data_IF_914635666695
#
_entry.id   IF_914635666695
#
_cell.length_a   1.000
_cell.length_b   1.000
_cell.length_c   1.000
_cell.angle_alpha   90.00
_cell.angle_beta   90.00
_cell.angle_gamma   90.00
#
_symmetry.space_group_name_H-M   'P 1'
#
loop_
_entity.id
_entity.type
_entity.pdbx_description
1 polymer ?
#
# COMPACT_ATOMS: atom_id res chain seq x y z
N UNK A 1 14.27 16.89 -9.94
CA UNK A 1 13.91 17.64 -8.91
C UNK A 1 14.09 16.36 -7.78
N UNK A 2 14.58 17.03 -6.77
CA UNK A 2 14.54 15.31 -5.31
C UNK A 2 12.96 15.30 -5.43
N UNK A 3 12.86 14.19 -4.68
CA UNK A 3 11.56 13.85 -4.02
C UNK A 3 11.05 14.42 -2.74
N UNK A 4 9.77 14.65 -2.50
CA UNK A 4 9.08 15.02 -1.25
C UNK A 4 9.54 13.85 0.00
N UNK A 5 10.39 14.39 1.13
CA UNK A 5 10.25 13.51 2.00
C UNK A 5 9.48 13.47 2.84
N UNK A 6 8.54 12.45 3.16
CA UNK A 6 7.28 12.55 4.09
C UNK A 6 8.15 12.56 5.47
N UNK A 7 6.92 13.20 6.28
CA UNK A 7 8.06 13.97 7.74
C UNK A 7 6.80 12.30 8.80
N UNK A 8 6.43 11.11 8.14
CA UNK A 8 5.93 10.32 9.09
C UNK A 8 6.92 9.51 9.71
N UNK A 9 6.53 9.42 11.33
CA UNK A 9 7.46 8.95 12.37
C UNK A 9 6.98 8.91 13.52
N UNK A 10 7.05 7.61 13.90
CA UNK A 10 7.01 7.93 15.86
C UNK A 10 5.11 7.85 15.59
N UNK A 11 4.75 8.25 16.59
CA UNK A 11 3.14 8.77 16.96
C UNK A 11 2.63 9.73 15.43
N UNK A 12 3.47 9.91 14.37
CA UNK A 12 2.95 11.17 13.48
C UNK A 12 2.90 10.28 12.64
N UNK A 13 3.18 8.89 12.66
CA UNK A 13 2.72 7.92 11.44
C UNK A 13 1.03 7.64 11.29
N UNK A 14 0.79 7.79 10.36
CA UNK A 14 -0.58 8.34 10.04
C UNK A 14 -1.45 7.00 9.47
N UNK A 15 -0.77 5.80 8.90
CA UNK A 15 -0.93 4.57 8.53
C UNK A 15 -0.83 3.50 9.95
N UNK A 16 -1.75 2.22 9.75
CA UNK A 16 -1.51 1.35 10.29
C UNK A 16 -2.23 0.31 9.43
N UNK A 17 -1.80 -1.42 9.74
CA UNK A 17 -2.76 -2.54 9.01
C UNK A 17 -3.22 -2.74 10.88
N UNK A 18 -4.55 -3.47 10.52
CA UNK A 18 -5.26 -4.10 11.53
C UNK A 18 -5.79 -5.46 10.98
N UNK A 19 -5.24 -6.50 11.42
CA UNK A 19 -5.49 -8.22 11.24
C UNK A 19 -6.41 -8.19 12.29
N UNK A 20 -7.66 -9.00 11.58
CA UNK A 20 -8.70 -9.13 12.09
C UNK A 20 -9.01 -10.66 12.14
N UNK A 21 -8.01 -11.18 11.59
CA UNK A 21 -8.45 -12.65 10.69
C UNK A 21 -7.13 -13.26 9.95
N UNK A 22 -6.57 -14.42 10.10
CA UNK A 22 -5.59 -15.28 10.24
C UNK A 22 -6.02 -16.73 9.00
N UNK A 23 -6.91 -17.00 8.72
CA UNK A 23 -7.62 -17.86 7.76
C UNK A 23 -7.74 -17.69 6.51
N UNK A 24 -7.28 -17.92 5.49
CA UNK A 24 -7.20 -17.34 4.22
C UNK A 24 -7.80 -18.43 3.14
N UNK A 25 -8.54 -18.38 2.39
CA UNK A 25 -8.91 -19.14 1.45
C UNK A 25 -8.49 -19.24 0.03
N UNK A 26 -6.82 -18.82 0.28
CA UNK A 26 -6.38 -18.86 -0.95
C UNK A 26 -4.89 -19.13 -0.46
N UNK A 27 -3.52 -19.71 -1.15
CA UNK A 27 -2.55 -19.79 -0.81
C UNK A 27 -1.44 -18.93 -2.00
N UNK A 28 -0.56 -17.79 -1.53
CA UNK A 28 -0.16 -17.44 -2.17
C UNK A 28 1.60 -17.47 -1.79
N UNK A 29 2.39 -17.55 -2.94
CA UNK A 29 3.67 -18.17 -2.59
C UNK A 29 4.41 -17.07 -1.84
N UNK A 30 4.48 -15.44 -1.56
CA UNK A 30 4.83 -14.98 -1.24
C UNK A 30 4.16 -14.38 0.27
N UNK A 31 3.10 -15.38 0.97
CA UNK A 31 3.06 -15.06 1.96
C UNK A 31 3.53 -15.19 3.37
N UNK A 32 2.83 -13.65 3.49
CA UNK A 32 3.91 -13.61 5.33
C UNK A 32 2.97 -14.15 6.41
N UNK A 33 1.80 -14.43 6.06
CA UNK A 33 0.70 -15.35 7.22
C UNK A 33 1.68 -16.37 7.30
N UNK A 34 2.56 -16.71 8.69
CA UNK A 34 2.89 -18.05 8.80
C UNK A 34 1.78 -18.83 9.88
N UNK A 35 0.57 -18.02 10.64
CA UNK A 35 0.15 -18.91 11.42
C UNK A 35 -1.46 -18.66 10.74
N UNK A 36 -1.97 -19.93 10.09
CA UNK A 36 -3.35 -19.48 9.08
C UNK A 36 -4.33 -19.81 10.25
N UNK A 37 -4.36 -19.48 11.31
CA UNK A 37 -5.42 -20.15 12.53
C UNK A 37 -5.72 -18.98 13.48
N UNK A 38 -6.78 -18.59 13.69
CA UNK A 38 -7.81 -18.04 14.10
C UNK A 38 -8.44 -16.85 13.37
N UNK A 39 -9.79 -16.66 14.23
CA UNK A 39 -10.37 -15.55 14.09
C UNK A 39 -10.55 -14.49 15.06
N UNK A 40 -9.83 -13.04 15.00
CA UNK A 40 -10.62 -12.46 16.08
C UNK A 40 -12.34 -12.33 16.29
N UNK A 41 -12.77 -11.77 17.87
CA UNK A 41 -13.73 -11.05 17.88
C UNK A 41 -13.99 -9.76 17.44
N UNK A 42 -15.22 -8.88 17.62
CA UNK A 42 -14.88 -8.14 17.02
C UNK A 42 -14.98 -6.96 18.61
N UNK A 43 -15.17 -7.26 19.37
CA UNK A 43 -14.56 -7.04 20.93
C UNK A 43 -13.05 -6.46 21.12
N UNK A 44 -12.37 -7.82 20.47
CA UNK A 44 -10.82 -7.64 20.41
C UNK A 44 -10.13 -6.95 19.72
N UNK A 45 -11.02 -6.79 18.67
CA UNK A 45 -11.09 -5.94 17.06
C UNK A 45 -10.58 -4.92 17.65
N UNK A 46 -11.86 -4.10 18.24
CA UNK A 46 -12.08 -2.79 18.83
C UNK A 46 -11.05 -2.33 20.49
N UNK A 47 -10.76 -3.01 20.95
CA UNK A 47 -10.15 -3.26 22.12
C UNK A 47 -8.15 -2.58 21.19
N UNK A 48 -7.89 -3.28 20.15
CA UNK A 48 -7.00 -2.97 19.72
C UNK A 48 -6.69 -1.58 18.77
N UNK A 49 -7.90 -1.27 18.04
CA UNK A 49 -8.47 -0.06 17.51
C UNK A 49 -8.08 0.71 18.11
N UNK A 50 -8.67 0.80 19.81
CA UNK A 50 -8.67 1.96 20.64
C UNK A 50 -7.02 2.40 21.27
N UNK A 51 -6.18 1.12 21.23
CA UNK A 51 -5.06 1.28 21.93
C UNK A 51 -4.03 1.51 20.54
N UNK A 52 -4.08 1.30 19.39
CA UNK A 52 -3.21 1.88 18.11
C UNK A 52 -3.59 3.38 17.78
N UNK A 53 -5.36 4.23 18.15
CA UNK A 53 -5.44 5.57 18.08
C UNK A 53 -5.34 6.08 18.83
N UNK A 54 -4.52 5.76 20.20
CA UNK A 54 -3.74 6.34 21.24
C UNK A 54 -2.41 6.22 21.51
N UNK A 55 -1.95 5.11 20.18
CA UNK A 55 -0.78 5.01 20.48
C UNK A 55 0.04 5.80 19.35
N UNK A 56 -0.49 6.08 17.95
CA UNK A 56 -0.54 7.19 17.01
C UNK A 56 -1.61 8.07 16.46
N UNK A 57 -1.10 8.76 15.62
CA UNK A 57 -2.00 9.91 15.11
C UNK A 57 -2.56 8.95 13.60
N UNK A 58 -3.28 8.13 13.80
CA UNK A 58 -3.78 8.07 12.17
C UNK A 58 -4.67 8.47 11.56
N UNK A 59 -4.55 8.37 10.57
CA UNK A 59 -5.14 8.76 9.63
C UNK A 59 -6.35 7.94 8.62
N UNK A 60 -5.53 6.90 8.33
CA UNK A 60 -6.16 5.18 7.65
C UNK A 60 -5.91 4.31 8.16
N UNK A 61 -6.41 3.10 8.53
CA UNK A 61 -6.55 2.03 8.45
C UNK A 61 -6.61 1.17 7.61
N UNK A 62 -5.75 0.47 7.47
CA UNK A 62 -5.61 -0.76 6.17
C UNK A 62 -6.20 -2.28 6.98
N UNK A 63 -7.35 -2.78 6.96
CA UNK A 63 -8.07 -3.76 7.47
C UNK A 63 -7.55 -4.82 6.38
N UNK A 64 -6.39 -6.24 7.07
CA UNK A 64 -6.13 -7.05 6.63
C UNK A 64 -6.01 -7.84 7.52
N UNK A 65 -4.89 -9.08 7.23
CA UNK A 65 -4.95 -10.48 7.71
C UNK A 65 -5.06 -11.43 7.29
N UNK A 66 -5.24 -12.64 7.31
CA UNK A 66 -5.31 -13.48 6.23
C UNK A 66 -6.62 -13.18 4.89
N UNK A 67 -7.33 -13.46 4.50
CA UNK A 67 -8.70 -12.76 3.90
C UNK A 67 -9.44 -12.29 4.74
N UNK A 68 -9.55 -11.00 5.24
CA UNK A 68 -10.53 -10.42 5.74
C UNK A 68 -12.16 -10.47 5.58
N UNK A 69 -12.46 -10.49 3.82
CA UNK A 69 -13.69 -11.15 3.87
C UNK A 69 -14.43 -12.41 4.34
N UNK A 70 -13.43 -13.31 5.37
CA UNK A 70 -13.92 -14.16 6.05
C UNK A 70 -14.47 -14.36 7.19
N UNK A 71 -14.26 -12.54 8.03
CA UNK A 71 -14.91 -12.46 9.05
C UNK A 71 -16.71 -11.97 9.01
N UNK A 72 -16.70 -12.81 9.60
CA UNK A 72 -18.37 -13.07 9.65
C UNK A 72 -18.93 -11.56 10.22
N UNK A 73 -18.11 -10.39 10.75
CA UNK A 73 -18.65 -8.97 10.82
C UNK A 73 -17.84 -8.22 10.55
N UNK A 74 -17.42 -8.52 8.88
CA UNK A 74 -16.56 -7.32 8.93
C UNK A 74 -16.72 -6.16 8.71
N UNK A 75 -18.13 -5.28 7.84
CA UNK A 75 -18.61 -4.36 8.03
C UNK A 75 -18.87 -4.00 9.19
N UNK A 76 -18.98 -4.69 10.29
CA UNK A 76 -19.16 -4.17 11.74
C UNK A 76 -17.86 -3.66 12.01
N UNK A 77 -16.65 -4.15 11.84
CA UNK A 77 -15.31 -3.93 12.08
C UNK A 77 -14.67 -2.40 10.91
N UNK A 78 -15.53 -2.35 9.81
CA UNK A 78 -15.45 -1.37 8.82
C UNK A 78 -15.59 -0.02 9.79
N UNK A 79 -17.21 -0.11 10.02
CA UNK A 79 -18.19 0.96 10.62
C UNK A 79 -16.88 1.32 12.23
N UNK A 80 -16.43 0.39 12.91
CA UNK A 80 -15.89 0.80 14.10
C UNK A 80 -14.47 1.51 13.96
N UNK A 81 -13.88 1.19 12.57
CA UNK A 81 -12.91 2.52 12.58
C UNK A 81 -13.73 3.52 11.96
N UNK A 82 -14.51 3.66 10.95
CA UNK A 82 -15.01 4.91 11.19
C UNK A 82 -15.58 5.97 11.98
N UNK A 83 -16.23 4.62 13.65
CA UNK A 83 -16.36 5.83 14.59
C UNK A 83 -15.10 6.87 15.27
N UNK A 84 -13.83 6.04 15.32
CA UNK A 84 -12.90 6.84 15.56
C UNK A 84 -12.19 8.12 14.32
N UNK A 85 -13.19 8.56 13.21
CA UNK A 85 -12.74 9.20 11.90
C UNK A 85 -12.07 9.01 11.06
N UNK A 86 -11.62 7.79 11.23
CA UNK A 86 -10.29 7.29 10.06
C UNK A 86 -10.79 7.10 9.41
N UNK A 87 -10.15 6.75 7.95
CA UNK A 87 -10.72 6.47 6.46
C UNK A 87 -10.25 4.59 6.94
N UNK A 88 -10.79 4.17 5.89
CA UNK A 88 -10.83 2.37 5.66
C UNK A 88 -10.06 2.24 4.23
N UNK A 89 -9.19 1.02 4.40
CA UNK A 89 -9.12 0.62 3.12
C UNK A 89 -9.16 -1.06 3.66
N UNK A 90 -9.65 -1.97 2.32
CA UNK A 90 -9.71 -3.07 2.99
C UNK A 90 -8.76 -3.62 1.82
N UNK A 91 -8.03 -4.63 2.02
CA UNK A 91 -7.05 -5.33 1.34
C UNK A 91 -7.37 -6.87 1.70
N UNK A 92 -7.64 -7.46 0.14
CA UNK A 92 -8.29 -8.57 0.15
C UNK A 92 -8.23 -9.33 -0.94
N UNK A 93 -8.42 -10.57 -1.28
CA UNK A 93 -7.83 -11.71 -3.04
C UNK A 93 -9.37 -11.21 -3.05
N UNK A 94 -10.25 -10.77 -3.19
CA UNK A 94 -10.85 -10.23 -3.91
C UNK A 94 -12.38 -11.98 -3.97
N UNK A 95 -11.93 -12.71 -3.94
CA UNK A 95 -12.34 -14.01 -4.42
C UNK A 95 -14.08 -13.83 -3.76
N UNK A 96 -14.05 -13.60 -2.62
CA UNK A 96 -15.68 -13.60 -1.61
C UNK A 96 -16.13 -11.95 -2.07
N UNK A 97 -15.78 -11.03 -2.80
CA UNK A 97 -16.37 -10.01 -3.09
C UNK A 97 -17.48 -9.79 -3.99
N UNK A 98 -18.55 -9.71 -3.71
CA UNK A 98 -19.94 -9.78 -4.51
C UNK A 98 -20.58 -8.50 -3.99
N UNK A 99 -21.92 -8.14 -4.75
CA UNK A 99 -22.61 -6.81 -4.87
C UNK A 99 -23.08 -6.45 -3.52
N UNK A 100 -23.66 -7.82 -2.72
CA UNK A 100 -24.22 -7.69 -1.70
C UNK A 100 -23.06 -7.10 -0.37
N UNK A 101 -21.59 -7.87 -0.46
CA UNK A 101 -21.30 -7.52 0.56
C UNK A 101 -20.48 -6.22 0.27
N UNK A 102 -20.47 -5.45 -0.56
CA UNK A 102 -19.74 -3.88 -1.14
C UNK A 102 -20.34 -3.26 -0.60
N UNK A 103 -21.79 -3.43 -1.15
CA UNK A 103 -22.95 -2.33 -0.89
C UNK A 103 -22.97 -2.40 0.93
N UNK A 104 -23.16 -3.48 1.70
CA UNK A 104 -22.57 -3.29 3.12
C UNK A 104 -21.30 -2.73 3.48
N UNK A 105 -20.15 -2.78 3.03
CA UNK A 105 -19.09 -2.25 3.40
C UNK A 105 -18.90 -1.05 3.03
N UNK A 106 -19.60 -0.20 1.77
CA UNK A 106 -19.73 0.88 1.62
C UNK A 106 -21.05 1.85 2.70
N UNK A 107 -21.87 1.09 3.16
CA UNK A 107 -22.78 1.65 4.01
C UNK A 107 -22.08 1.68 5.30
N UNK A 108 -21.06 0.93 5.52
CA UNK A 108 -20.40 0.71 6.85
C UNK A 108 -19.24 2.05 6.98
N UNK A 109 -19.16 2.48 5.66
CA UNK A 109 -17.98 3.46 5.33
C UNK A 109 -16.94 3.20 4.83
N UNK A 110 -16.44 2.46 4.24
CA UNK A 110 -15.12 1.73 3.54
C UNK A 110 -15.15 2.25 2.65
N UNK A 111 -13.50 2.92 2.40
CA UNK A 111 -13.42 3.84 1.23
C UNK A 111 -13.14 3.56 0.11
N UNK A 112 -12.00 2.23 0.36
CA UNK A 112 -11.06 1.86 -0.80
C UNK A 112 -10.81 0.22 -0.44
N UNK A 113 -10.84 -0.25 -2.04
CA UNK A 113 -10.62 -1.76 -1.83
C UNK A 113 -9.21 -1.92 -2.63
N UNK A 114 -8.33 -2.25 -1.51
CA UNK A 114 -6.96 -3.09 -2.62
C UNK A 114 -7.13 -4.51 -2.70
N UNK A 115 -6.95 -4.71 -4.38
CA UNK A 115 -7.20 -5.97 -4.45
C UNK A 115 -5.65 -6.50 -5.01
N UNK A 116 -5.60 -8.13 -4.00
CA UNK A 116 -4.05 -8.48 -4.03
C UNK A 116 -4.35 -9.90 -5.13
N UNK A 117 -3.99 -9.84 -6.11
CA UNK A 117 -4.32 -10.76 -7.38
C UNK A 117 -2.97 -10.82 -8.51
N UNK A 118 -2.25 -11.88 -8.25
CA UNK A 118 -1.01 -12.25 -8.27
C UNK A 118 -1.28 -13.42 -8.76
N UNK A 119 -0.33 -13.70 -10.13
CA UNK A 119 -0.38 -15.06 -11.16
C UNK A 119 0.51 -16.12 -9.77
N UNK A 120 1.03 -15.88 -8.45
CA UNK A 120 1.76 -16.58 -7.23
C UNK A 120 0.75 -16.88 -6.38
N UNK A 121 -0.39 -17.13 -7.28
CA UNK A 121 -1.40 -17.50 -6.37
C UNK A 121 -2.12 -18.63 -6.64
N UNK A 122 -2.73 -19.55 -5.41
CA UNK A 122 -3.38 -21.08 -6.32
C UNK A 122 -4.73 -20.47 -5.67
N UNK A 123 -5.49 -20.17 -6.84
CA UNK A 123 -7.24 -19.66 -6.42
C UNK A 123 -8.18 -20.17 -8.00
N UNK A 124 -9.18 -20.41 -7.11
CA UNK A 124 -10.17 -21.16 -8.18
C UNK A 124 -10.77 -20.26 -9.41
N UNK A 125 -11.07 -19.07 -9.04
CA UNK A 125 -10.98 -17.96 -9.88
C UNK A 125 -9.79 -17.86 -10.94
N UNK A 126 -8.74 -18.45 -11.27
CA UNK A 126 -7.91 -17.91 -12.15
C UNK A 126 -7.15 -19.03 -12.13
N UNK A 127 -8.08 -20.04 -13.05
CA UNK A 127 -7.40 -21.40 -13.23
C UNK A 127 -6.01 -21.50 -14.21
N UNK A 128 -6.25 -20.39 -15.20
CA UNK A 128 -4.90 -19.80 -15.82
C UNK A 128 -4.17 -18.85 -15.27
N UNK A 129 -2.77 -19.07 -15.51
CA UNK A 129 -1.94 -17.82 -14.85
C UNK A 129 -1.26 -16.89 -15.90
N UNK A 130 -2.19 -16.81 -17.09
CA UNK A 130 -1.41 -15.73 -18.00
C UNK A 130 -1.19 -14.46 -17.88
N UNK A 131 0.03 -14.34 -18.19
CA UNK A 131 -0.76 -12.27 -17.57
C UNK A 131 -1.42 -11.72 -18.06
N UNK A 132 -2.48 -12.08 -19.53
CA UNK A 132 -3.71 -11.60 -19.92
C UNK A 132 -4.55 -12.06 -18.61
N UNK A 133 -4.85 -13.73 -18.26
CA UNK A 133 -5.89 -14.12 -17.55
C UNK A 133 -5.75 -13.12 -16.01
N UNK A 134 -4.60 -12.64 -15.38
CA UNK A 134 -4.16 -11.96 -14.17
C UNK A 134 -4.66 -10.37 -14.20
N UNK A 135 -4.52 -10.06 -15.61
CA UNK A 135 -4.40 -8.60 -16.01
C UNK A 135 -6.53 -8.04 -15.89
N UNK A 136 -6.83 -9.12 -16.75
CA UNK A 136 -8.33 -9.51 -16.71
C UNK A 136 -8.82 -9.62 -15.68
N UNK A 137 -8.67 -10.25 -14.50
CA UNK A 137 -8.98 -10.64 -13.18
C UNK A 137 -9.00 -9.78 -12.41
N UNK A 138 -7.83 -8.60 -11.96
CA UNK A 138 -7.80 -7.75 -11.73
C UNK A 138 -8.53 -6.39 -12.19
N UNK A 139 -8.92 -5.93 -13.41
CA UNK A 139 -9.78 -5.22 -13.89
C UNK A 139 -11.36 -5.44 -13.63
N UNK A 140 -12.14 -6.94 -13.75
CA UNK A 140 -13.21 -7.41 -13.79
C UNK A 140 -13.63 -7.27 -12.03
N UNK A 141 -12.70 -7.22 -11.20
CA UNK A 141 -12.90 -7.12 -10.03
C UNK A 141 -12.92 -5.88 -9.43
N UNK A 142 -11.99 -4.84 -10.29
CA UNK A 142 -11.92 -3.19 -9.74
C UNK A 142 -13.05 -2.84 -10.45
N UNK A 143 -13.55 -3.33 -11.50
CA UNK A 143 -14.89 -2.53 -12.06
C UNK A 143 -16.32 -3.02 -11.22
N UNK A 144 -15.86 -4.34 -10.61
CA UNK A 144 -17.37 -4.69 -9.58
C UNK A 144 -17.13 -3.71 -8.73
N UNK A 145 -16.24 -2.94 -8.08
CA UNK A 145 -15.89 -2.80 -6.71
C UNK A 145 -16.07 -1.17 -7.09
N UNK A 146 -15.95 -0.31 -8.46
CA UNK A 146 -16.02 0.85 -8.34
C UNK A 146 -17.56 1.06 -9.11
N UNK A 147 -18.57 -0.12 -9.21
CA UNK A 147 -20.15 0.01 -9.60
C UNK A 147 -20.81 0.06 -8.49
N UNK A 148 -19.82 -0.36 -6.91
CA UNK A 148 -20.77 0.42 -6.21
C UNK A 148 -20.42 1.29 -5.27
N UNK A 149 -19.33 2.25 -6.15
CA UNK A 149 -19.16 3.73 -5.24
C UNK A 149 -18.02 3.56 -4.68
N UNK A 150 -17.32 2.12 -4.54
CA UNK A 150 -15.79 2.18 -3.93
C UNK A 150 -14.91 2.61 -4.85
N UNK A 151 -13.86 3.11 -3.68
CA UNK A 151 -12.38 2.98 -4.67
C UNK A 151 -11.70 2.10 -5.21
N UNK A 152 -11.05 1.36 -6.41
CA UNK A 152 -10.29 0.38 -6.35
C UNK A 152 -8.51 0.98 -6.57
N UNK A 153 -8.23 -0.30 -5.98
CA UNK A 153 -6.48 -0.13 -6.33
C UNK A 153 -6.09 -1.51 -5.86
N UNK A 154 -4.81 -1.87 -6.75
CA UNK A 154 -3.89 -3.21 -7.16
C UNK A 154 -3.30 -3.40 -5.57
N UNK A 155 -3.10 -4.67 -4.75
CA UNK A 155 -1.76 -4.88 -4.42
C UNK A 155 -1.03 -6.15 -5.69
N UNK A 156 -0.04 -5.78 -5.38
CA UNK A 156 1.04 -6.70 -6.41
C UNK A 156 2.05 -6.89 -5.82
N UNK A 157 2.77 -8.15 -5.96
CA UNK A 157 4.04 -8.99 -5.43
C UNK A 157 4.98 -8.86 -6.56
N UNK A 158 6.13 -7.85 -6.03
CA UNK A 158 6.88 -7.76 -6.81
C UNK A 158 8.59 -8.78 -6.65
N UNK A 159 8.26 -9.26 -7.85
CA UNK A 159 9.74 -10.00 -8.00
C UNK A 159 10.58 -9.42 -9.08
N UNK A 160 11.73 -9.71 -8.82
CA UNK A 160 12.94 -9.31 -9.15
C UNK A 160 13.13 -9.84 -11.29
N UNK A 161 12.85 -11.46 -10.84
CA UNK A 161 12.92 -11.95 -12.04
C UNK A 161 12.18 -11.89 -13.06
N UNK A 162 10.64 -11.24 -12.42
CA UNK A 162 9.40 -10.77 -13.26
C UNK A 162 9.21 -9.44 -13.65
N UNK A 163 9.31 -8.66 -14.19
CA UNK A 163 10.10 -7.52 -14.17
C UNK A 163 8.31 -6.41 -15.16
N UNK A 164 8.31 -7.74 -15.84
CA UNK A 164 7.03 -7.75 -17.02
C UNK A 164 5.53 -7.66 -16.45
N UNK A 165 5.08 -8.38 -15.37
CA UNK A 165 4.31 -8.00 -14.42
C UNK A 165 4.18 -6.61 -13.61
N UNK A 166 5.10 -5.94 -13.21
CA UNK A 166 4.95 -5.14 -12.47
C UNK A 166 4.68 -3.89 -13.46
N UNK A 167 5.40 -4.16 -14.65
CA UNK A 167 5.17 -3.29 -16.13
C UNK A 167 3.48 -3.35 -16.23
N UNK A 168 2.93 -4.40 -16.81
CA UNK A 168 1.97 -4.21 -16.90
C UNK A 168 1.24 -4.30 -15.37
N UNK A 169 1.27 -3.96 -14.49
CA UNK A 169 0.29 -3.51 -13.36
C UNK A 169 0.24 -2.22 -13.66
N UNK A 170 1.39 -1.28 -13.63
CA UNK A 170 1.70 -0.15 -13.91
C UNK A 170 0.76 0.26 -14.86
N UNK A 171 0.80 -0.31 -16.46
CA UNK A 171 0.00 0.00 -17.12
C UNK A 171 -1.50 0.36 -17.36
N UNK A 172 -1.74 -0.63 -16.64
CA UNK A 172 -3.08 -1.44 -16.04
C UNK A 172 -4.04 0.08 -15.46
N UNK A 173 -3.04 0.32 -14.11
CA UNK A 173 -3.54 1.25 -13.29
C UNK A 173 -3.78 2.73 -14.27
N UNK A 174 -2.48 2.59 -14.71
CA UNK A 174 -2.77 4.42 -15.80
C UNK A 174 -3.39 4.30 -16.46
N UNK A 175 -3.95 2.89 -17.27
CA UNK A 175 -5.42 3.09 -18.36
C UNK A 175 -6.32 3.10 -17.86
N UNK A 176 -6.50 2.48 -16.85
CA UNK A 176 -8.31 2.35 -16.47
C UNK A 176 -8.74 3.48 -15.15
N UNK A 177 -9.58 3.86 -15.49
CA UNK A 177 -10.02 5.18 -14.32
C UNK A 177 -10.66 4.54 -13.20
N UNK A 178 -10.96 3.19 -13.14
CA UNK A 178 -11.55 2.42 -12.24
C UNK A 178 -10.77 1.80 -11.17
N UNK A 179 -9.34 2.03 -11.19
CA UNK A 179 -8.49 2.04 -10.95
C UNK A 179 -7.14 3.51 -10.21
N UNK A 180 -7.46 3.64 -9.12
CA UNK A 180 -6.78 4.64 -8.31
C UNK A 180 -5.07 4.46 -7.57
N UNK A 181 -5.36 3.40 -7.18
CA UNK A 181 -4.01 2.94 -6.39
C UNK A 181 -3.61 1.53 -6.73
N UNK A 182 -1.78 1.83 -6.97
CA UNK A 182 -0.91 0.35 -7.54
C UNK A 182 -0.05 0.92 -6.23
N UNK A 183 -0.02 -0.37 -5.18
CA UNK A 183 0.91 -1.04 -4.21
C UNK A 183 1.47 -1.90 -4.60
N UNK A 184 3.13 -2.04 -4.77
CA UNK A 184 3.98 -3.02 -5.08
C UNK A 184 4.80 -2.97 -4.16
N UNK A 185 4.71 -4.35 -3.97
CA UNK A 185 5.24 -4.77 -2.41
C UNK A 185 6.42 -6.03 -2.78
N UNK A 186 8.12 -5.36 -2.35
CA UNK A 186 9.16 -5.83 -2.98
C UNK A 186 8.84 -7.34 -1.90
N UNK A 187 8.95 -8.39 -3.47
CA UNK A 187 9.41 -9.50 -2.60
C UNK A 187 10.50 -9.99 -1.86
N UNK A 188 10.17 -10.64 -0.18
CA UNK A 188 11.04 -10.96 -0.08
C UNK A 188 10.87 -12.65 0.50
N UNK A 189 12.08 -12.91 0.37
CA UNK A 189 12.70 -14.56 0.55
C UNK A 189 12.66 -14.82 2.29
N UNK A 190 11.25 -14.51 2.32
CA UNK A 190 10.82 -15.45 4.00
C UNK A 190 11.07 -16.28 4.73
N UNK A 191 11.39 -17.45 3.25
CA UNK A 191 11.79 -18.72 3.86
C UNK A 191 13.32 -18.84 4.18
N UNK A 192 14.19 -18.04 3.46
CA UNK A 192 15.53 -17.98 4.05
C UNK A 192 15.89 -17.09 5.15
N UNK A 193 14.65 -16.65 5.79
CA UNK A 193 15.28 -16.60 7.26
C UNK A 193 14.86 -17.11 8.32
N UNK A 194 15.48 -17.66 9.26
CA UNK A 194 15.68 -18.07 10.00
C UNK A 194 14.89 -17.54 11.28
N UNK A 195 15.19 -17.98 12.60
CA UNK A 195 14.22 -17.21 13.54
C UNK A 195 14.58 -15.67 14.17
N UNK A 196 13.94 -14.28 14.15
CA UNK A 196 14.15 -13.27 14.45
C UNK A 196 13.88 -13.30 15.55
N UNK A 197 15.19 -12.54 16.28
CA UNK A 197 14.80 -11.91 17.96
C UNK A 197 15.52 -10.54 17.63
N UNK A 198 14.72 -9.81 19.02
CA UNK A 198 14.95 -8.37 19.44
C UNK A 198 13.63 -8.12 19.47
N UNK A 199 13.76 -6.44 19.33
CA UNK A 199 12.60 -5.76 19.62
C UNK A 199 12.52 -4.74 18.52
N UNK A 200 11.36 -3.85 18.17
CA UNK A 200 10.98 -3.07 17.09
C UNK A 200 12.47 -1.65 17.78
N UNK A 201 12.79 -1.65 19.26
CA UNK A 201 13.26 -0.49 19.85
C UNK A 201 14.74 -0.56 19.30
N UNK A 202 15.19 -1.80 19.58
CA UNK A 202 16.43 -2.17 19.54
C UNK A 202 17.74 -2.90 18.30
N UNK A 203 16.45 -3.01 17.35
CA UNK A 203 16.15 -3.67 15.96
C UNK A 203 16.65 -5.05 16.33
N UNK A 204 15.72 -5.79 14.83
CA UNK A 204 15.30 -7.13 15.11
C UNK A 204 17.06 -7.96 14.44
N UNK A 205 17.20 -8.86 14.59
CA UNK A 205 18.14 -10.05 14.22
C UNK A 205 17.60 -10.70 13.60
N UNK A 206 18.32 -11.26 12.40
CA UNK A 206 17.69 -12.18 11.57
C UNK A 206 19.13 -13.17 11.10
N UNK A 207 18.76 -14.52 11.01
CA UNK A 207 20.27 -15.03 9.86
C UNK A 207 19.25 -15.25 8.84
N UNK A 208 20.01 -14.98 7.57
CA UNK A 208 19.23 -14.94 6.73
C UNK A 208 20.15 -15.94 5.70
N UNK A 209 19.89 -17.13 4.95
CA UNK A 209 20.40 -17.81 4.40
C UNK A 209 19.79 -18.26 2.81
N UNK A 210 20.12 -17.13 2.22
CA UNK A 210 19.52 -17.37 0.40
C UNK A 210 18.91 -16.30 0.24
N UNK A 211 18.56 -15.75 -1.45
CA UNK A 211 17.48 -15.49 -2.07
C UNK A 211 17.80 -14.33 -2.91
N UNK A 212 18.31 -14.71 -3.93
CA UNK A 212 18.42 -13.29 -5.27
C UNK A 212 17.23 -12.55 -6.03
N UNK A 213 16.16 -13.41 -5.70
CA UNK A 213 14.93 -13.28 -6.38
C UNK A 213 14.48 -11.29 -5.58
N UNK A 214 15.09 -11.16 -4.79
CA UNK A 214 14.48 -10.04 -3.72
C UNK A 214 14.01 -8.41 -4.54
N UNK A 215 13.46 -8.02 -4.44
CA UNK A 215 13.00 -6.50 -5.19
C UNK A 215 13.33 -5.38 -3.80
N UNK A 216 14.33 -4.56 -4.30
CA UNK A 216 15.52 -3.01 -3.79
C UNK A 216 14.64 -1.83 -4.15
N UNK A 217 14.29 -1.42 -3.55
CA UNK A 217 14.08 0.11 -3.85
C UNK A 217 14.76 0.33 -5.20
N UNK A 218 15.94 0.42 -5.06
CA UNK A 218 17.05 1.11 -6.10
C UNK A 218 16.61 0.35 -7.89
N UNK A 219 16.01 -0.73 -7.58
CA UNK A 219 15.67 -1.80 -8.71
C UNK A 219 14.12 -1.02 -9.24
N UNK A 220 13.39 -0.75 -8.43
CA UNK A 220 11.79 0.21 -8.73
C UNK A 220 12.20 1.35 -9.48
N UNK A 221 12.79 1.92 -8.74
CA UNK A 221 13.06 3.46 -9.24
C UNK A 221 14.21 3.36 -10.65
N UNK A 222 14.76 2.25 -10.67
CA UNK A 222 16.04 2.15 -12.00
C UNK A 222 14.26 1.43 -13.28
N UNK A 223 13.68 0.68 -12.74
CA UNK A 223 12.11 0.16 -13.34
C UNK A 223 11.88 1.44 -14.20
N UNK A 224 11.22 1.92 -13.15
CA UNK A 224 10.55 3.11 -13.33
C UNK A 224 10.86 4.58 -14.29
N UNK A 225 12.23 4.61 -14.24
CA UNK A 225 12.56 5.44 -14.90
C UNK A 225 13.25 4.82 -16.36
N UNK A 226 13.33 3.70 -16.57
CA UNK A 226 13.53 3.51 -17.74
C UNK A 226 12.13 2.99 -18.79
N UNK A 227 11.01 2.81 -18.21
CA UNK A 227 10.30 2.68 -18.71
C UNK A 227 8.82 3.38 -19.02
N UNK A 228 8.73 4.70 -18.09
CA UNK A 228 7.80 5.45 -17.39
C UNK A 228 8.74 6.85 -17.73
N UNK A 229 10.08 6.70 -17.93
CA UNK A 229 10.81 8.01 -17.42
C UNK A 229 10.02 9.02 -16.02
N UNK A 230 9.76 8.19 -14.99
CA UNK A 230 8.85 8.78 -13.86
C UNK A 230 9.70 8.90 -13.25
N UNK A 231 10.24 9.91 -12.06
CA UNK A 231 10.90 10.01 -10.71
C UNK A 231 9.96 9.96 -9.31
N UNK A 232 10.24 9.10 -8.43
CA UNK A 232 9.54 9.33 -7.16
C UNK A 232 9.07 10.83 -7.05
N UNK A 233 7.59 10.77 -6.72
CA UNK A 233 7.13 12.39 -6.32
C UNK A 233 6.92 12.24 -4.68
N UNK A 234 7.18 11.24 -4.21
CA UNK A 234 8.02 11.36 -2.67
C UNK A 234 8.45 10.07 -1.96
N UNK A 235 9.07 10.00 -0.81
CA UNK A 235 9.77 9.06 -0.28
C UNK A 235 9.53 9.15 0.72
N UNK A 236 9.56 7.71 1.90
CA UNK A 236 9.84 7.86 3.08
C UNK A 236 10.90 6.76 3.45
N UNK A 237 12.01 7.81 4.00
CA UNK A 237 13.16 7.31 4.47
C UNK A 237 13.50 6.35 5.61
N UNK A 238 13.58 4.96 6.19
CA UNK A 238 13.98 4.14 7.13
C UNK A 238 14.79 4.96 8.43
N UNK A 239 14.72 4.88 9.62
CA UNK A 239 15.13 5.25 10.37
C UNK A 239 16.13 4.20 10.86
N UNK A 240 17.59 4.58 10.74
CA UNK A 240 18.56 3.91 11.13
C UNK A 240 19.54 3.55 10.15
N UNK A 241 18.79 3.73 8.86
CA UNK A 241 19.74 3.60 7.52
C UNK A 241 19.48 4.72 6.33
N UNK A 242 21.02 5.62 6.32
CA UNK A 242 20.65 6.73 5.43
C UNK A 242 20.35 6.44 3.64
N UNK A 243 20.56 5.62 3.66
CA UNK A 243 20.12 4.95 2.05
C UNK A 243 18.76 4.41 1.65
N UNK A 244 18.29 3.98 2.79
CA UNK A 244 17.07 2.86 2.69
C UNK A 244 16.22 3.56 2.89
N UNK A 245 15.01 3.47 1.59
CA UNK A 245 13.49 3.89 1.95
C UNK A 245 12.54 2.98 2.09
N UNK A 246 12.03 3.17 3.13
CA UNK A 246 10.67 2.53 3.26
C UNK A 246 9.62 2.52 2.05
N UNK A 247 9.66 3.77 1.46
CA UNK A 247 8.60 3.41 0.49
C UNK A 247 9.17 4.82 -0.22
N UNK A 248 8.62 4.38 -1.51
CA UNK A 248 9.04 5.27 -2.99
C UNK A 248 7.31 5.42 -3.50
N UNK A 249 7.24 6.80 -3.62
CA UNK A 249 5.62 6.80 -4.20
C UNK A 249 5.60 7.70 -5.19
N UNK A 250 4.90 6.89 -6.66
CA UNK A 250 4.77 7.61 -7.65
C UNK A 250 3.26 8.57 -7.83
N UNK A 251 3.15 9.46 -8.64
CA UNK A 251 1.88 10.06 -8.61
C UNK A 251 1.82 10.08 -10.27
N UNK A 252 0.76 9.88 -10.85
CA UNK A 252 0.38 9.95 -12.17
C UNK A 252 -1.09 10.97 -12.44
N UNK A 253 -1.26 11.77 -13.25
CA UNK A 253 -2.95 12.23 -13.80
C UNK A 253 -2.96 11.12 -15.19
N UNK A 254 -4.23 10.53 -15.21
CA UNK A 254 -4.57 9.98 -16.61
C UNK A 254 -5.93 10.32 -17.01
N UNK A 255 -5.64 10.76 -18.35
CA UNK A 255 -6.92 11.37 -18.83
C UNK A 255 -7.08 10.50 -20.47
N UNK A 256 -8.22 10.15 -21.16
CA UNK A 256 -8.27 9.25 -22.53
C UNK A 256 -7.30 8.80 -23.03
N UNK A 257 -6.58 8.03 -22.36
CA UNK A 257 -5.83 7.16 -22.92
C UNK A 257 -4.27 7.44 -22.29
N UNK A 258 -4.21 8.48 -21.75
CA UNK A 258 -2.91 9.05 -22.12
C UNK A 258 -2.59 9.69 -20.50
N UNK A 259 -1.08 9.42 -19.84
CA UNK A 259 -0.79 9.55 -18.48
C UNK A 259 0.45 10.47 -18.81
N UNK A 260 0.72 11.17 -17.40
CA UNK A 260 1.75 11.88 -17.12
C UNK A 260 2.15 11.68 -16.02
N UNK A 261 3.08 11.36 -15.39
CA UNK A 261 4.03 11.08 -13.97
C UNK A 261 4.35 12.68 -13.41
N UNK A 262 4.00 13.09 -12.46
CA UNK A 262 3.88 14.39 -11.60
C UNK A 262 5.07 13.96 -10.99
N UNK A 263 5.82 15.67 -10.39
CA UNK A 263 7.17 15.74 -9.22
C UNK A 263 6.40 16.26 -8.42
N UNK A 264 7.40 16.27 -7.55
CA UNK A 264 6.75 17.24 -6.05
C UNK A 264 7.75 18.38 -6.32
N UNK A 265 6.72 20.14 -5.89
CA UNK A 265 6.73 21.17 -6.63
C UNK A 265 7.24 21.55 -5.00
N UNK A 266 8.14 22.71 -5.19
CA UNK A 266 8.44 23.52 -4.03
C UNK A 266 7.57 23.71 -3.08
N UNK A 267 6.02 24.08 -3.40
CA UNK A 267 5.18 24.98 -2.83
C UNK A 267 4.67 23.76 -1.84
N UNK A 268 4.64 22.28 -2.61
CA UNK A 268 3.93 20.90 -1.76
C UNK A 268 5.31 21.09 -0.57
N UNK A 269 6.39 20.93 -0.77
CA UNK A 269 7.53 21.05 0.40
C UNK A 269 7.58 21.49 1.18
N UNK A 270 7.16 23.03 0.85
CA UNK A 270 7.05 24.45 2.09
C UNK A 270 5.62 23.82 2.89
N UNK A 271 4.52 23.24 1.76
CA UNK A 271 2.79 22.80 2.35
C UNK A 271 3.35 21.95 3.49
N UNK A 272 3.83 21.20 3.22
CA UNK A 272 4.28 19.75 4.16
C UNK A 272 5.14 20.34 5.64
N UNK A 273 5.94 21.04 5.13
CA UNK A 273 6.63 21.72 6.44
C UNK A 273 5.56 22.53 7.18
N UNK A 274 4.97 23.62 7.00
CA UNK A 274 3.84 24.15 7.56
C UNK A 274 2.96 23.38 8.53
N UNK A 275 2.07 22.53 7.35
CA UNK A 275 1.14 22.06 7.92
C UNK A 275 1.60 20.93 9.48
N UNK A 276 3.23 20.69 9.17
CA UNK A 276 3.39 19.54 10.70
C UNK A 276 3.73 20.34 11.72
N UNK A 277 4.29 21.62 11.52
CA UNK A 277 4.21 22.63 12.54
C UNK A 277 3.27 23.20 13.31
N UNK A 278 1.49 23.12 12.42
CA UNK A 278 0.90 23.84 12.90
C UNK A 278 -0.11 22.12 13.26
N UNK A 279 0.93 21.05 13.18
CA UNK A 279 -0.10 19.57 14.22
C UNK A 279 -1.03 19.03 13.38
N UNK A 280 -0.65 19.32 11.80
CA UNK A 280 -1.58 18.96 10.41
C UNK A 280 -1.68 17.87 10.14
N UNK A 281 -2.81 17.42 10.04
CA UNK A 281 -3.52 16.30 9.21
C UNK A 281 -2.26 16.00 8.16
N UNK A 282 -1.94 14.76 7.83
CA UNK A 282 -0.71 14.72 6.62
C UNK A 282 -1.72 14.41 5.17
N UNK A 283 -2.16 15.43 4.41
CA UNK A 283 -2.68 15.97 3.46
C UNK A 283 -2.64 15.01 2.23
N UNK A 284 -1.50 14.24 2.54
CA UNK A 284 -1.08 13.16 0.80
C UNK A 284 -1.40 12.13 1.03
N UNK A 285 -2.49 11.42 1.66
CA UNK A 285 -2.51 9.52 1.44
C UNK A 285 -4.08 10.14 0.59
N UNK A 286 -4.97 11.26 0.25
CA UNK A 286 -6.34 10.94 -0.24
C UNK A 286 -6.68 12.26 -0.67
N UNK A 287 -5.79 13.03 -2.00
CA UNK A 287 -6.40 13.96 -2.43
C UNK A 287 -6.96 13.19 -3.96
N UNK A 288 -9.13 13.19 -2.99
CA UNK A 288 -9.81 12.39 -3.75
C UNK A 288 -10.64 13.08 -5.16
N UNK A 289 -10.61 14.52 -4.50
CA UNK A 289 -11.34 15.17 -5.08
C UNK A 289 -11.09 15.72 -6.88
N UNK A 290 -11.52 15.66 -7.93
CA UNK A 290 -11.19 16.89 -8.89
C UNK A 290 -10.35 18.14 -9.07
N UNK A 291 -11.23 18.59 -8.17
CA UNK A 291 -10.72 19.90 -7.67
C UNK A 291 -9.01 20.16 -7.25
N UNK A 292 -8.56 18.92 -6.39
CA UNK A 292 -7.42 18.74 -5.84
C UNK A 292 -6.36 18.20 -7.11
N UNK A 293 -6.70 17.41 -8.09
CA UNK A 293 -6.09 17.18 -8.77
C UNK A 293 -5.68 17.99 -10.11
N UNK A 294 -6.85 19.01 -10.15
CA UNK A 294 -6.44 20.12 -10.81
C UNK A 294 -5.19 20.60 -10.67
N UNK A 295 -5.60 21.56 -9.34
CA UNK A 295 -4.75 22.37 -8.65
C UNK A 295 -3.39 21.68 -8.56
N UNK A 296 -3.14 20.20 -8.43
CA UNK A 296 -1.99 19.45 -8.31
C UNK A 296 -1.37 19.66 -9.71
N UNK A 297 -2.41 19.45 -11.24
CA UNK A 297 -1.51 19.40 -12.28
C UNK A 297 -1.04 20.98 -12.52
N UNK A 298 -2.02 22.10 -12.52
CA UNK A 298 -1.65 23.20 -12.06
C UNK A 298 -0.48 23.57 -11.47
N UNK A 299 -0.15 23.50 -10.62
CA UNK A 299 1.21 23.50 -9.84
C UNK A 299 2.40 23.05 -10.47
N UNK A 300 2.27 21.60 -10.93
CA UNK A 300 3.35 20.78 -11.54
C UNK A 300 3.66 21.66 -12.61
N UNK A 301 2.45 22.36 -13.80
CA UNK A 301 2.92 22.85 -14.75
C UNK A 301 4.10 24.13 -14.84
N UNK A 302 3.05 24.66 -13.89
CA UNK A 302 3.86 26.17 -13.28
C UNK A 302 5.31 26.15 -12.56
N UNK A 303 5.42 25.40 -11.90
CA UNK A 303 6.02 25.27 -11.01
C UNK A 303 7.04 23.80 -11.00
N UNK A 304 7.30 22.90 -11.75
CA UNK A 304 7.61 21.63 -12.05
C UNK A 304 7.94 21.66 -13.38
N UNK A 305 7.87 22.87 -14.33
CA UNK A 305 8.24 22.98 -15.88
C UNK A 305 7.51 21.91 -16.54
N UNK A 306 7.15 20.96 -16.39
CA UNK A 306 6.39 20.14 -17.38
C UNK A 306 5.00 20.41 -17.68
N UNK A 307 4.98 20.88 -18.91
CA UNK A 307 3.53 21.33 -19.34
C UNK A 307 2.60 19.96 -19.91
N UNK A 308 3.22 19.04 -19.96
CA UNK A 308 2.82 17.78 -20.63
C UNK A 308 1.34 17.69 -19.68
N UNK A 309 1.25 17.83 -18.28
CA UNK A 309 0.18 17.47 -17.39
C UNK A 309 -1.25 18.28 -18.12
N UNK A 310 -1.03 19.70 -18.34
CA UNK A 310 -1.95 20.34 -18.81
C UNK A 310 -2.69 20.09 -19.88
N UNK A 311 -2.43 19.28 -20.87
CA UNK A 311 -3.18 18.62 -22.34
C UNK A 311 -4.05 17.68 -21.96
N UNK A 312 -4.02 17.34 -20.34
CA UNK A 312 -5.32 16.44 -19.40
C UNK A 312 -6.44 17.43 -19.54
N UNK A 313 -6.03 18.46 -18.39
CA UNK A 313 -6.91 19.50 -18.31
C UNK A 313 -8.36 19.77 -19.36
N UNK A 314 -7.81 19.82 -20.89
CA UNK A 314 -8.94 20.11 -22.17
C UNK A 314 -9.51 18.39 -22.25
N UNK A 315 -8.92 17.38 -22.03
CA UNK A 315 -9.54 16.08 -22.38
C UNK A 315 -10.15 15.18 -21.74
N UNK A 316 -11.07 16.04 -20.95
CA UNK A 316 -12.33 15.01 -20.01
C UNK A 316 -11.78 14.92 -18.50
N UNK A 317 -12.37 14.18 -18.20
CA UNK A 317 -12.46 13.58 -16.43
C UNK A 317 -10.78 13.52 -16.16
N UNK A 318 -10.15 14.12 -15.02
CA UNK A 318 -8.76 13.42 -14.80
C UNK A 318 -9.01 12.48 -13.51
N UNK A 319 -8.30 11.58 -14.04
CA UNK A 319 -7.78 10.65 -12.75
C UNK A 319 -6.35 10.71 -12.15
N UNK A 320 -6.61 10.92 -10.98
CA UNK A 320 -5.16 10.83 -10.14
C UNK A 320 -4.59 9.34 -9.68
N UNK A 321 -3.65 9.00 -10.14
CA UNK A 321 -2.97 7.51 -9.66
C UNK A 321 -1.64 7.62 -9.02
N UNK A 322 -1.92 6.58 -8.09
CA UNK A 322 -1.28 6.73 -6.87
C UNK A 322 -0.28 5.42 -6.68
N UNK A 323 0.79 5.57 -6.70
CA UNK A 323 2.20 4.26 -7.02
C UNK A 323 3.39 4.33 -5.55
N UNK A 324 2.66 3.06 -5.14
CA UNK A 324 3.55 3.03 -3.78
C UNK A 324 4.67 2.32 -3.89
N UNK A 325 5.83 2.05 -4.18
CA UNK A 325 6.37 0.46 -3.87
C UNK A 325 6.87 0.73 -2.59
N UNK A 326 7.12 -0.79 -2.31
CA UNK A 326 7.68 -1.13 -0.88
C UNK A 326 8.30 -2.49 -0.69
N UNK A 327 9.68 -1.97 0.33
CA UNK A 327 10.58 -2.24 0.20
C UNK A 327 10.31 -3.37 1.11
N UNK A 328 10.40 -5.16 1.42
CA UNK A 328 10.63 -6.16 2.50
C UNK A 328 11.79 -5.96 3.21
N UNK A 329 11.89 -6.53 4.05
CA UNK A 329 12.81 -7.04 4.57
C UNK A 329 14.17 -7.19 4.34
N UNK A 330 15.12 -6.44 4.39
CA UNK A 330 16.91 -6.78 3.66
C UNK A 330 17.78 -6.84 4.68
N UNK A 331 18.66 -8.29 4.33
CA UNK A 331 19.92 -8.34 5.53
C UNK A 331 20.80 -7.41 4.72
N UNK A 332 21.62 -6.93 5.81
CA UNK A 332 22.65 -6.51 5.50
C UNK A 332 24.47 -6.75 5.33
N UNK A 333 25.56 -6.81 4.78
CA UNK A 333 26.46 -7.61 5.14
C UNK A 333 27.09 -8.50 5.75
N UNK A 334 26.28 -7.83 7.16
CA UNK A 334 26.47 -8.87 8.48
C UNK A 334 25.49 -9.31 8.48
N UNK A 335 24.54 -9.98 7.52
CA UNK A 335 23.16 -10.95 7.72
C UNK A 335 22.11 -9.89 8.66
N UNK A 336 21.80 -9.20 8.96
CA UNK A 336 21.35 -8.07 10.45
C UNK A 336 20.12 -7.55 9.13
N UNK A 337 18.59 -7.90 9.78
CA UNK A 337 18.04 -7.31 8.94
C UNK A 337 17.22 -5.40 8.89
N UNK A 338 17.81 -5.02 7.61
CA UNK A 338 16.74 -3.94 7.93
C UNK A 338 15.58 -3.68 7.70
N UNK A 339 14.74 -3.59 8.73
CA UNK A 339 13.79 -3.05 8.71
C UNK A 339 12.91 -1.47 8.68
N UNK A 340 12.04 -1.20 8.57
CA UNK A 340 11.35 -0.19 8.88
C UNK A 340 10.89 -0.04 10.00
N UNK A 341 12.17 1.10 10.68
CA UNK A 341 11.61 1.77 12.06
C UNK A 341 10.58 2.34 12.51
N UNK A 342 10.18 3.01 11.46
CA UNK A 342 8.34 3.74 11.34
C UNK A 342 7.93 3.08 10.72
N UNK A 343 7.13 1.85 10.40
CA UNK A 343 6.74 0.91 9.66
C UNK A 343 5.44 1.68 9.12
N UNK A 344 5.00 2.07 8.24
CA UNK A 344 3.60 2.46 8.26
C UNK A 344 2.78 1.52 8.04
N UNK A 345 2.75 0.08 7.35
CA UNK A 345 2.58 -1.12 7.39
C UNK A 345 2.61 -1.68 8.77
N UNK A 346 2.35 -1.52 9.66
CA UNK A 346 2.91 -2.17 11.53
C UNK A 346 1.25 -2.50 11.37
N UNK A 347 1.34 -3.70 12.36
CA UNK A 347 0.21 -3.89 12.87
C UNK A 347 0.87 -4.08 14.61
N UNK A 348 -0.31 -3.68 15.40
CA UNK A 348 0.36 -3.31 17.46
C UNK A 348 -0.74 -4.47 17.73
N UNK A 349 0.39 -5.25 18.63
CA UNK A 349 0.34 -6.69 19.35
C UNK A 349 1.42 -5.96 20.28
N UNK A 350 1.14 -6.80 21.29
CA UNK A 350 1.32 -6.28 22.71
C UNK A 350 1.92 -5.28 23.16
N UNK A 351 1.20 -4.05 22.71
CA UNK A 351 1.61 -2.68 23.07
C UNK A 351 3.01 -1.86 22.63
N UNK A 352 3.36 -2.65 20.81
CA UNK A 352 4.31 -2.43 20.30
C UNK A 352 3.80 -2.52 19.01
N UNK A 353 4.52 -1.79 17.86
CA UNK A 353 4.35 -1.78 16.58
C UNK A 353 5.25 -3.14 15.97
N UNK A 354 4.62 -3.70 15.04
CA UNK A 354 5.56 -4.47 14.41
C UNK A 354 5.35 -4.57 12.90
N UNK A 355 6.58 -4.32 11.98
CA UNK A 355 6.04 -4.09 10.67
C UNK A 355 4.85 -5.84 10.12
N UNK A 356 4.07 -5.50 9.36
CA UNK A 356 3.27 -6.47 8.83
C UNK A 356 4.15 -7.81 8.08
N UNK A 357 5.01 -7.29 7.90
CA UNK A 357 5.70 -8.66 6.99
C UNK A 357 6.62 -9.75 7.73
N UNK A 358 6.89 -9.24 8.90
CA UNK A 358 7.41 -9.82 10.20
C UNK A 358 7.03 -10.29 10.80
N UNK A 359 5.34 -9.88 11.60
CA UNK A 359 5.04 -10.03 12.74
C UNK A 359 4.53 -11.55 13.47
N UNK A 360 4.67 -12.42 12.07
CA UNK A 360 4.65 -14.15 12.78
C UNK A 360 5.73 -14.49 12.79
N UNK A 361 6.64 -14.22 12.26
CA UNK A 361 8.52 -14.72 12.48
C UNK A 361 8.71 -14.45 13.74
N UNK A 362 8.92 -13.53 14.91
CA UNK A 362 9.08 -13.05 15.73
C UNK A 362 8.92 -13.63 16.81
N UNK A 363 9.78 -14.72 17.13
CA UNK A 363 9.80 -15.77 18.20
C UNK A 363 9.95 -14.85 19.44
N UNK A 364 9.44 -14.64 20.29
CA UNK A 364 9.39 -14.09 21.49
C UNK A 364 9.96 -15.01 23.08
#
# INVERSE_FOLDING_TARGET
MKPLILPWRGRDMPHAVLDINRGCNIRCRACYNQRPSGQRTLAEVEQDLSAMVQARRLHTITIGGGEPTLHPQLPAVVAAVRRHGLRVALMTNGLRLDGPLLAALKEAGLDLVLLHVDGGQTRPDLPDVSAEAVQRLRLDKARLVDRHGLTAGLIVTAYRDQPEDLINSVQLVLAHPELRYLVLTGHADFEGYGEISGSPAEGLRARFVGGSNQMKMEHFAALFERNFQARPFARLPSKGLAAYNAWLSYRAVSGQGTSTFLTSSLLERLAVRVLRCLGGRHVFLHVETPRAALVQVGLNAVLGGRMGGLRHLLNGPLAMKYIVCQQGPTPDAQGRLSICGDCPDAVFRDQAWWPVCLADRIVR
#
